data_IF_343009705909
#
_entry.id   IF_343009705909
#
_cell.length_a   1.000
_cell.length_b   1.000
_cell.length_c   1.000
_cell.angle_alpha   90.00
_cell.angle_beta   90.00
_cell.angle_gamma   90.00
#
_symmetry.space_group_name_H-M   'P 1'
#
loop_
_entity.id
_entity.type
_entity.pdbx_description
1 polymer ?
#
# COMPACT_ATOMS: atom_id res chain seq x y z
N UNK A 1 -4.11 -8.59 -147.75
CA UNK A 1 -3.98 -10.18 -146.65
C UNK A 1 -3.65 -9.26 -145.17
N UNK A 2 -5.02 -9.00 -144.19
CA UNK A 2 -5.00 -7.78 -143.28
C UNK A 2 -6.18 -8.37 -142.19
N UNK A 3 -6.32 -9.43 -142.09
CA UNK A 3 -7.29 -10.41 -140.54
C UNK A 3 -7.04 -10.28 -139.50
N UNK A 4 -5.75 -10.70 -138.67
CA UNK A 4 -5.34 -11.09 -137.77
C UNK A 4 -4.97 -10.46 -136.65
N UNK A 5 -4.71 -8.80 -137.15
CA UNK A 5 -3.78 -8.06 -136.20
C UNK A 5 -4.69 -7.83 -134.81
N UNK A 6 -6.55 -7.73 -135.35
CA UNK A 6 -7.22 -7.50 -134.45
C UNK A 6 -7.43 -8.15 -132.86
N UNK A 7 -7.65 -9.39 -133.07
CA UNK A 7 -7.65 -10.67 -132.00
C UNK A 7 -6.45 -10.88 -130.88
N UNK A 8 -5.27 -10.43 -131.53
CA UNK A 8 -3.63 -10.05 -130.34
C UNK A 8 -3.71 -8.95 -129.29
N UNK A 9 -4.36 -8.03 -130.20
CA UNK A 9 -4.28 -6.54 -129.29
C UNK A 9 -5.50 -6.60 -128.23
N UNK A 10 -6.40 -7.38 -128.20
CA UNK A 10 -7.58 -7.87 -127.12
C UNK A 10 -6.72 -8.71 -126.45
N UNK A 11 -6.05 -9.57 -126.34
CA UNK A 11 -5.17 -10.52 -125.20
C UNK A 11 -4.29 -10.02 -124.77
N UNK A 12 -3.16 -9.38 -125.31
CA UNK A 12 -2.23 -8.16 -124.79
C UNK A 12 -3.16 -7.18 -123.49
N UNK A 13 -3.87 -6.71 -123.78
CA UNK A 13 -4.95 -5.69 -123.15
C UNK A 13 -5.38 -6.50 -121.93
N UNK A 14 -6.42 -7.64 -122.24
CA UNK A 14 -6.72 -8.80 -121.21
C UNK A 14 -5.51 -8.92 -120.26
N UNK A 15 -4.67 -9.52 -120.50
CA UNK A 15 -3.35 -10.18 -119.66
C UNK A 15 -2.70 -8.66 -119.34
N UNK A 16 -2.95 -8.01 -119.53
CA UNK A 16 -2.16 -6.70 -119.37
C UNK A 16 -2.96 -6.03 -118.08
N UNK A 17 -4.30 -5.92 -118.02
CA UNK A 17 -5.59 -5.86 -116.93
C UNK A 17 -5.79 -6.60 -116.28
N UNK A 18 -5.03 -8.47 -116.16
CA UNK A 18 -5.34 -8.84 -115.18
C UNK A 18 -3.70 -9.30 -114.19
N UNK A 19 -2.34 -9.19 -115.06
CA UNK A 19 -1.50 -8.86 -114.04
C UNK A 19 -1.55 -7.42 -113.75
N UNK A 20 -2.32 -6.24 -114.08
CA UNK A 20 -2.17 -5.05 -113.19
C UNK A 20 -3.00 -4.91 -111.94
N UNK A 21 -4.27 -5.85 -111.97
CA UNK A 21 -5.11 -6.22 -110.72
C UNK A 21 -4.49 -7.16 -110.02
N UNK A 22 -3.72 -8.02 -109.99
CA UNK A 22 -2.97 -8.95 -109.27
C UNK A 22 -1.80 -8.51 -108.73
N UNK A 23 -1.58 -7.40 -109.64
CA UNK A 23 -0.05 -6.56 -108.57
C UNK A 23 -0.82 -5.83 -107.79
N UNK A 24 -1.81 -5.29 -107.82
CA UNK A 24 -2.63 -4.26 -106.90
C UNK A 24 -3.35 -4.61 -105.75
N UNK A 25 -3.35 -5.61 -106.06
CA UNK A 25 -4.22 -6.52 -104.97
C UNK A 25 -2.71 -6.95 -104.00
N UNK A 26 -1.80 -7.20 -104.28
CA UNK A 26 -0.54 -7.73 -103.37
C UNK A 26 -0.02 -6.28 -102.72
N UNK A 27 -0.35 -5.49 -103.05
CA UNK A 27 0.45 -3.93 -102.20
C UNK A 27 -0.66 -3.65 -101.29
N UNK A 28 -2.05 -4.31 -101.21
CA UNK A 28 -2.94 -3.55 -100.25
C UNK A 28 -2.56 -4.04 -98.71
N UNK A 29 -2.11 -5.28 -98.48
CA UNK A 29 -1.56 -6.12 -97.48
C UNK A 29 -0.87 -5.55 -96.79
N UNK A 30 0.30 -4.72 -97.03
CA UNK A 30 1.37 -4.18 -96.65
C UNK A 30 1.46 -2.88 -95.84
N UNK A 31 0.09 -1.98 -96.45
CA UNK A 31 -0.03 -0.57 -95.54
C UNK A 31 -0.50 -0.58 -94.42
N UNK A 32 -1.22 -1.86 -93.65
CA UNK A 32 -1.97 -1.77 -92.46
C UNK A 32 -1.22 -2.32 -91.38
N UNK A 33 0.13 -2.86 -91.63
CA UNK A 33 0.73 -3.01 -90.46
C UNK A 33 1.90 -1.55 -90.45
N UNK A 34 2.00 -1.24 -91.33
CA UNK A 34 3.16 -0.24 -91.05
C UNK A 34 2.68 1.21 -90.42
N UNK A 35 1.67 1.25 -89.87
CA UNK A 35 0.96 2.73 -89.20
C UNK A 35 0.36 2.03 -87.61
N UNK A 36 1.41 0.89 -87.43
CA UNK A 36 1.79 1.01 -86.03
C UNK A 36 2.48 1.97 -85.01
N UNK A 37 2.17 2.47 -84.28
CA UNK A 37 2.23 3.03 -83.61
C UNK A 37 3.25 2.39 -81.96
N UNK A 38 4.61 1.25 -82.46
CA UNK A 38 4.90 0.72 -80.80
C UNK A 38 6.10 0.98 -80.39
N UNK A 39 6.41 1.01 -79.03
CA UNK A 39 7.44 1.12 -77.97
C UNK A 39 7.92 0.17 -77.69
N UNK A 40 9.27 0.37 -77.45
CA UNK A 40 10.15 -1.05 -77.13
C UNK A 40 9.69 -1.26 -75.84
N UNK A 41 9.44 -2.88 -75.09
CA UNK A 41 8.90 -2.87 -73.89
C UNK A 41 9.58 -2.27 -73.09
N UNK A 42 9.80 -2.49 -72.39
CA UNK A 42 10.73 -2.16 -70.84
C UNK A 42 10.28 -2.84 -69.79
N UNK A 43 11.28 -4.05 -69.30
CA UNK A 43 10.92 -5.01 -67.72
C UNK A 43 10.95 -3.29 -66.90
N UNK A 44 10.10 -3.07 -66.16
CA UNK A 44 10.08 -2.65 -64.91
C UNK A 44 9.35 -3.60 -64.02
N UNK A 45 9.44 -2.31 -62.43
CA UNK A 45 8.68 -3.36 -61.57
C UNK A 45 7.37 -1.91 -61.21
N UNK A 46 6.31 -3.23 -61.66
CA UNK A 46 4.61 -2.88 -61.83
C UNK A 46 4.08 -2.39 -60.22
N UNK A 47 3.92 -1.25 -59.41
CA UNK A 47 3.50 -1.08 -57.85
C UNK A 47 2.17 -1.13 -58.27
N UNK A 48 0.89 -1.58 -57.77
CA UNK A 48 -0.40 -2.21 -57.95
C UNK A 48 -0.36 -1.34 -56.99
N UNK A 49 -1.44 -0.43 -56.91
CA UNK A 49 -1.93 0.57 -55.91
C UNK A 49 -3.24 0.18 -55.30
N UNK A 50 -4.28 -0.18 -54.29
CA UNK A 50 -5.23 -0.62 -53.66
C UNK A 50 -5.41 0.71 -53.13
N UNK A 51 -6.48 1.73 -53.64
CA UNK A 51 -6.77 2.69 -53.07
C UNK A 51 -8.14 2.64 -52.02
N UNK A 52 -8.21 2.73 -50.57
CA UNK A 52 -9.25 2.48 -50.16
C UNK A 52 -9.57 3.86 -49.00
N UNK A 53 -10.58 3.95 -48.99
CA UNK A 53 -10.67 5.00 -47.96
C UNK A 53 -10.85 4.78 -46.23
N UNK A 54 -10.37 5.50 -45.58
CA UNK A 54 -10.87 4.79 -44.12
C UNK A 54 -10.66 5.80 -43.00
N UNK A 55 -11.01 5.98 -41.86
CA UNK A 55 -10.71 6.78 -40.75
C UNK A 55 -9.99 6.41 -39.77
N UNK A 56 -9.17 8.08 -39.33
CA UNK A 56 -8.43 8.50 -38.34
C UNK A 56 -8.81 7.71 -36.94
N UNK A 57 -8.32 7.02 -35.97
CA UNK A 57 -8.44 6.99 -34.44
C UNK A 57 -7.51 7.03 -34.09
N UNK A 58 -7.86 7.78 -32.33
CA UNK A 58 -6.73 7.41 -31.61
C UNK A 58 -6.27 6.31 -31.20
N UNK A 59 -4.99 6.04 -30.26
CA UNK A 59 -4.53 4.69 -29.97
C UNK A 59 -5.31 4.02 -28.59
N UNK A 60 -6.25 4.99 -27.57
CA UNK A 60 -6.84 4.58 -27.00
C UNK A 60 -7.85 5.84 -26.86
N UNK A 61 -9.04 5.62 -26.64
CA UNK A 61 -10.21 6.76 -26.41
C UNK A 61 -11.04 5.75 -25.23
N UNK A 62 -11.09 6.90 -24.41
CA UNK A 62 -12.06 6.61 -22.99
C UNK A 62 -13.15 7.52 -22.74
N UNK A 63 -14.28 6.90 -22.45
CA UNK A 63 -15.13 7.95 -21.44
C UNK A 63 -15.06 7.65 -20.20
N UNK A 64 -15.23 8.87 -19.62
CA UNK A 64 -15.25 8.37 -18.18
C UNK A 64 -16.45 9.47 -17.44
N UNK A 65 -17.06 8.94 -16.36
CA UNK A 65 -18.02 9.06 -15.92
C UNK A 65 -18.06 8.73 -14.07
N UNK A 66 -18.85 9.91 -13.44
CA UNK A 66 -18.86 9.51 -11.91
C UNK A 66 -20.15 8.55 -11.73
N UNK A 67 -19.03 7.62 -10.64
CA UNK A 67 -19.98 6.44 -10.14
C UNK A 67 -20.43 6.74 -8.82
N UNK A 68 -21.42 7.99 -8.64
CA UNK A 68 -21.87 8.56 -7.37
C UNK A 68 -23.04 9.36 -8.68
N UNK A 69 -24.06 9.90 -7.92
CA UNK A 69 -24.86 10.64 -8.05
C UNK A 69 -23.97 12.26 -7.10
N UNK A 70 -24.55 13.34 -7.78
CA UNK A 70 -24.12 15.00 -7.31
C UNK A 70 -24.25 15.95 -8.37
N UNK A 71 -23.94 17.10 -7.59
CA UNK A 71 -23.61 18.12 -8.23
C UNK A 71 -22.17 18.74 -8.65
N UNK A 72 -21.87 18.81 -9.91
CA UNK A 72 -20.50 19.06 -10.50
C UNK A 72 -20.03 20.71 -9.81
N UNK A 73 -18.89 20.47 -8.40
CA UNK A 73 -18.25 21.92 -7.76
C UNK A 73 -17.59 22.72 -9.26
N UNK A 74 -16.86 21.85 -9.63
CA UNK A 74 -15.77 22.12 -10.63
C UNK A 74 -14.82 21.69 -11.88
N UNK A 75 -15.10 21.92 -12.52
CA UNK A 75 -14.56 21.04 -13.89
C UNK A 75 -12.99 21.69 -14.13
N UNK A 76 -11.59 21.09 -13.80
CA UNK A 76 -10.66 22.00 -14.05
C UNK A 76 -9.89 21.65 -15.25
N UNK A 77 -10.51 21.24 -16.51
CA UNK A 77 -9.55 21.23 -17.84
C UNK A 77 -10.96 21.69 -18.65
N UNK A 78 -10.54 22.07 -20.06
CA UNK A 78 -10.70 22.20 -20.97
C UNK A 78 -11.02 21.48 -21.99
N UNK A 79 -11.51 21.06 -23.42
CA UNK A 79 -11.33 20.28 -24.91
C UNK A 79 -10.20 21.11 -25.50
N UNK A 80 -9.14 19.84 -25.22
CA UNK A 80 -7.69 20.28 -25.88
C UNK A 80 -6.34 20.19 -25.02
N UNK A 81 -7.06 20.25 -23.34
CA UNK A 81 -6.15 19.85 -22.19
C UNK A 81 -5.29 18.94 -22.69
N UNK A 82 -4.04 18.61 -22.08
CA UNK A 82 -3.23 17.44 -22.18
C UNK A 82 -2.79 17.32 -21.05
N UNK A 83 -3.54 15.80 -20.13
CA UNK A 83 -3.96 15.40 -18.75
C UNK A 83 -2.83 13.96 -18.63
N UNK A 84 -2.39 13.90 -17.46
CA UNK A 84 -1.30 12.80 -17.06
C UNK A 84 -2.49 11.68 -16.63
N UNK A 85 -2.29 10.28 -16.11
CA UNK A 85 -2.77 9.31 -15.67
C UNK A 85 -3.21 9.87 -14.04
N UNK A 86 -4.00 10.05 -13.26
CA UNK A 86 -4.44 10.23 -12.37
C UNK A 86 -4.80 12.18 -12.17
N UNK A 87 -4.77 12.53 -12.93
CA UNK A 87 -4.59 13.89 -12.99
C UNK A 87 -6.51 14.07 -12.55
N UNK A 88 -6.22 14.79 -11.66
CA UNK A 88 -7.97 14.98 -11.34
C UNK A 88 -8.66 16.44 -12.29
N UNK A 89 -9.39 15.50 -13.30
CA UNK A 89 -10.49 16.43 -14.05
C UNK A 89 -11.68 16.88 -13.36
N UNK A 90 -12.44 16.47 -12.50
CA UNK A 90 -14.08 16.94 -12.26
C UNK A 90 -14.20 16.68 -10.77
N UNK A 91 -14.66 17.59 -9.73
CA UNK A 91 -15.00 17.36 -8.25
C UNK A 91 -16.10 17.73 -7.90
N UNK A 92 -17.04 16.76 -7.45
CA UNK A 92 -18.62 16.81 -7.11
C UNK A 92 -18.77 18.12 -5.72
N UNK A 93 -19.58 18.35 -5.50
CA UNK A 93 -19.98 19.25 -4.31
C UNK A 93 -20.09 18.92 -3.12
N UNK A 94 -19.43 19.18 -2.19
CA UNK A 94 -19.47 18.33 -0.94
C UNK A 94 -20.96 17.84 0.11
N UNK A 95 -21.87 19.18 -0.44
CA UNK A 95 -22.97 19.44 0.12
C UNK A 95 -24.29 18.03 -0.45
N UNK A 96 -23.68 18.25 -1.74
CA UNK A 96 -24.54 17.69 -2.89
C UNK A 96 -24.09 15.89 -3.51
N UNK A 97 -23.31 15.45 -2.16
CA UNK A 97 -22.60 14.05 -2.47
C UNK A 97 -23.74 13.01 -2.05
N UNK A 98 -23.48 12.10 -2.14
CA UNK A 98 -24.75 11.29 -1.82
C UNK A 98 -24.71 10.66 -0.52
N UNK A 99 -25.74 9.96 0.59
CA UNK A 99 -25.47 9.84 2.06
C UNK A 99 -24.78 8.66 1.88
N UNK A 100 -24.01 7.75 1.16
CA UNK A 100 -23.45 6.71 1.03
C UNK A 100 -21.96 7.62 1.45
N UNK A 101 -21.68 8.32 0.86
CA UNK A 101 -20.54 9.33 -0.15
C UNK A 101 -20.25 9.91 1.56
N UNK A 102 -20.80 10.76 2.03
CA UNK A 102 -20.96 11.54 3.40
C UNK A 102 -20.55 10.21 4.40
N UNK A 103 -21.35 9.02 4.74
CA UNK A 103 -20.63 7.96 5.57
C UNK A 103 -19.84 7.50 4.94
N UNK A 104 -19.56 7.60 3.92
CA UNK A 104 -18.25 7.26 3.55
C UNK A 104 -16.80 7.91 4.71
N UNK A 105 -16.91 9.43 4.28
CA UNK A 105 -16.26 10.34 5.02
C UNK A 105 -15.81 10.32 6.39
N UNK A 106 -17.10 10.03 7.18
CA UNK A 106 -17.54 9.95 8.44
C UNK A 106 -16.71 8.60 8.78
N UNK A 107 -16.98 7.10 7.96
CA UNK A 107 -15.48 6.04 8.02
C UNK A 107 -14.13 6.35 7.88
N UNK A 108 -13.88 7.39 7.21
CA UNK A 108 -12.52 7.52 6.80
C UNK A 108 -12.23 8.35 8.15
N UNK A 109 -12.44 9.61 8.71
CA UNK A 109 -12.04 10.20 9.99
C UNK A 109 -12.29 8.81 10.91
N UNK A 110 -12.94 8.24 11.36
CA UNK A 110 -13.36 7.01 12.61
C UNK A 110 -11.82 5.88 12.15
N UNK A 111 -11.52 5.99 11.21
CA UNK A 111 -10.28 4.62 11.07
C UNK A 111 -8.97 5.24 11.03
N UNK A 112 -8.89 6.30 10.65
CA UNK A 112 -8.26 7.20 10.48
C UNK A 112 -7.76 7.34 12.84
N UNK A 113 -8.86 7.91 13.02
CA UNK A 113 -8.67 8.09 14.68
C UNK A 113 -8.62 6.82 15.48
N UNK A 114 -9.22 5.48 14.85
CA UNK A 114 -8.92 4.38 15.48
C UNK A 114 -7.22 3.81 15.06
N UNK A 115 -6.75 3.89 13.99
CA UNK A 115 -5.08 3.77 13.70
C UNK A 115 -4.51 5.17 15.13
N UNK A 116 -5.20 6.22 15.21
CA UNK A 116 -4.35 7.00 15.73
C UNK A 116 -4.55 6.77 17.46
N UNK A 117 -5.20 6.46 17.98
CA UNK A 117 -5.97 5.42 19.37
C UNK A 117 -4.87 4.00 19.22
N UNK A 118 -4.59 3.57 18.47
CA UNK A 118 -4.00 2.37 18.50
C UNK A 118 -1.91 2.98 18.47
N UNK A 119 -1.76 4.10 17.93
CA UNK A 119 -0.74 4.29 17.83
C UNK A 119 -0.14 4.99 19.42
N UNK A 120 -1.20 5.68 19.84
CA UNK A 120 -1.06 6.66 21.10
C UNK A 120 -0.96 5.39 21.97
N UNK A 121 0.16 5.14 22.56
CA UNK A 121 0.38 4.17 23.83
C UNK A 121 1.01 5.31 25.00
N UNK A 122 1.40 6.45 24.93
CA UNK A 122 1.72 7.45 26.01
C UNK A 122 1.36 6.80 27.15
N UNK A 123 -0.19 6.74 27.30
CA UNK A 123 -0.79 6.80 28.79
C UNK A 123 -0.64 5.41 29.25
N UNK A 124 -0.84 4.53 28.29
CA UNK A 124 -0.28 2.75 28.77
C UNK A 124 1.78 2.95 29.24
N UNK A 125 1.98 3.32 28.21
CA UNK A 125 3.36 3.80 28.32
C UNK A 125 4.07 3.93 29.75
N UNK A 126 3.02 4.95 30.55
CA UNK A 126 3.64 5.95 31.79
C UNK A 126 2.52 5.28 32.86
N UNK A 127 1.59 4.13 32.22
CA UNK A 127 0.90 3.47 33.65
C UNK A 127 1.91 2.15 33.70
N UNK A 128 2.81 1.64 32.43
CA UNK A 128 3.32 0.47 32.81
C UNK A 128 5.11 1.08 33.63
N UNK A 129 5.84 2.10 33.42
CA UNK A 129 6.30 2.63 33.92
C UNK A 129 6.21 2.67 35.43
N UNK A 130 5.00 3.17 35.81
CA UNK A 130 4.52 3.61 36.99
C UNK A 130 4.73 2.25 37.84
N UNK A 131 3.87 0.74 37.20
CA UNK A 131 3.38 -0.24 37.71
C UNK A 131 5.32 -0.33 37.98
N UNK A 132 6.13 -0.34 36.88
CA UNK A 132 7.82 -0.89 36.95
C UNK A 132 8.30 -0.59 38.15
N UNK A 133 7.88 0.80 38.52
CA UNK A 133 8.71 1.40 39.65
C UNK A 133 8.31 1.39 40.93
N UNK A 134 7.15 0.87 40.97
CA UNK A 134 6.21 0.03 42.33
C UNK A 134 6.96 -1.33 42.56
N UNK A 135 6.66 -2.08 41.44
CA UNK A 135 7.43 -3.68 41.44
C UNK A 135 9.28 -3.56 41.94
N UNK A 136 10.07 -2.34 41.48
CA UNK A 136 11.33 -2.31 42.29
C UNK A 136 11.43 -1.73 43.64
N UNK A 137 10.80 -1.13 43.93
CA UNK A 137 10.29 -0.62 44.85
C UNK A 137 10.06 -1.79 46.21
N UNK A 138 8.77 -2.63 45.85
CA UNK A 138 8.24 -3.65 46.65
C UNK A 138 9.79 -5.08 46.66
N UNK A 139 10.03 -4.78 45.73
CA UNK A 139 11.36 -5.79 45.40
C UNK A 139 12.20 -5.19 46.83
N UNK A 140 12.96 -4.16 46.50
CA UNK A 140 13.90 -3.55 47.62
C UNK A 140 13.15 -3.75 48.80
N UNK A 141 12.35 -3.67 49.21
CA UNK A 141 11.52 -3.52 50.87
C UNK A 141 11.76 -5.48 50.96
N UNK A 142 11.44 -5.95 50.22
CA UNK A 142 11.55 -7.64 49.93
C UNK A 142 13.12 -8.35 50.16
N UNK A 143 14.14 -7.26 49.18
CA UNK A 143 15.21 -7.86 49.64
C UNK A 143 16.15 -7.21 51.13
N UNK A 144 15.57 -6.04 51.14
CA UNK A 144 16.00 -5.25 52.75
C UNK A 144 15.27 -6.29 53.91
N UNK A 145 14.57 -6.85 53.84
CA UNK A 145 13.84 -7.46 54.73
C UNK A 145 14.45 -8.82 55.15
N UNK A 146 14.66 -9.38 53.59
CA UNK A 146 15.33 -10.65 54.09
C UNK A 146 16.85 -10.25 54.31
N UNK A 147 17.19 -9.02 53.81
CA UNK A 147 18.85 -9.15 53.83
C UNK A 147 19.38 -8.96 55.79
N UNK A 148 18.32 -7.92 56.50
CA UNK A 148 18.48 -7.76 57.94
C UNK A 148 18.17 -8.97 58.35
N UNK A 149 17.45 -9.86 58.24
CA UNK A 149 16.88 -11.10 58.79
C UNK A 149 17.61 -12.31 59.10
N UNK A 150 18.79 -12.19 58.11
CA UNK A 150 19.98 -12.83 58.17
C UNK A 150 20.56 -13.35 59.11
N UNK A 151 21.30 -14.45 59.81
CA UNK A 151 22.66 -14.08 60.87
C UNK A 151 23.76 -12.89 60.61
N UNK A 152 23.66 -12.12 62.11
CA UNK A 152 24.78 -11.49 61.71
C UNK A 152 24.52 -10.12 61.64
N UNK A 153 23.28 -9.91 60.61
CA UNK A 153 23.17 -8.71 59.51
C UNK A 153 21.56 -7.83 61.05
N UNK A 154 20.89 -8.18 61.94
CA UNK A 154 20.19 -7.43 62.75
C UNK A 154 20.91 -6.26 63.95
N UNK A 155 22.36 -6.88 64.14
CA UNK A 155 23.10 -5.74 65.03
C UNK A 155 24.85 -6.12 64.50
N UNK A 156 25.22 -4.68 64.65
CA UNK A 156 27.07 -5.08 64.13
C UNK A 156 27.38 -5.78 65.45
N UNK A 157 28.64 -6.02 65.07
CA UNK A 157 29.33 -7.05 66.39
C UNK A 157 29.83 -6.37 67.43
N UNK A 158 30.00 -4.69 66.99
CA UNK A 158 30.04 -3.93 68.06
C UNK A 158 28.78 -3.85 69.09
N UNK A 159 27.56 -3.74 68.49
CA UNK A 159 26.84 -3.58 69.52
C UNK A 159 25.72 -5.12 69.90
N UNK A 160 26.57 -5.91 69.35
CA UNK A 160 26.53 -7.56 70.41
C UNK A 160 27.48 -7.42 71.30
N UNK A 161 28.54 -7.41 71.43
CA UNK A 161 29.61 -7.26 72.15
C UNK A 161 29.50 -5.80 73.61
N UNK A 162 28.63 -4.95 73.35
CA UNK A 162 28.10 -3.93 73.67
C UNK A 162 27.07 -4.93 74.70
N UNK A 163 26.16 -5.30 73.84
CA UNK A 163 24.89 -6.13 74.63
C UNK A 163 25.44 -7.12 75.88
N UNK A 164 26.51 -7.94 75.63
CA UNK A 164 27.01 -9.21 76.06
C UNK A 164 27.86 -8.52 77.30
N UNK A 165 28.86 -7.16 77.03
CA UNK A 165 29.16 -6.30 78.50
C UNK A 165 28.23 -6.13 79.27
N UNK A 166 27.10 -5.30 78.95
CA UNK A 166 26.18 -5.40 79.54
C UNK A 166 25.29 -5.85 80.66
N UNK A 167 25.07 -7.24 79.77
CA UNK A 167 24.46 -8.54 80.09
C UNK A 167 25.31 -9.19 81.34
N UNK A 168 26.90 -9.09 81.17
CA UNK A 168 27.90 -9.44 82.48
C UNK A 168 27.69 -8.43 83.82
N UNK A 169 27.25 -7.00 83.36
CA UNK A 169 27.25 -6.15 84.33
C UNK A 169 26.02 -5.94 85.24
N UNK A 170 25.15 -6.54 84.06
CA UNK A 170 23.55 -6.75 84.73
C UNK A 170 23.37 -8.06 85.88
N UNK A 171 24.28 -9.15 85.09
CA UNK A 171 24.62 -10.30 86.23
C UNK A 171 25.09 -10.20 87.56
N UNK A 172 25.94 -9.42 87.44
CA UNK A 172 26.87 -8.83 88.67
C UNK A 172 25.44 -8.23 89.41
N UNK A 173 24.90 -7.21 89.11
CA UNK A 173 23.86 -6.75 89.89
C UNK A 173 22.73 -7.40 90.48
N UNK A 174 22.65 -8.34 89.50
CA UNK A 174 21.76 -9.51 90.33
C UNK A 174 22.21 -10.46 91.28
N UNK A 175 23.72 -10.79 91.27
CA UNK A 175 24.43 -11.40 92.03
C UNK A 175 24.71 -10.37 93.51
N UNK A 176 25.33 -9.31 93.62
CA UNK A 176 24.97 -8.18 94.72
C UNK A 176 23.73 -7.98 95.48
N UNK A 177 22.46 -7.88 94.52
CA UNK A 177 21.33 -7.60 95.34
C UNK A 177 21.31 -8.89 96.00
N UNK A 178 21.52 -10.66 95.74
CA UNK A 178 21.04 -11.27 95.97
C UNK A 178 21.78 -11.51 97.11
N UNK A 179 22.95 -11.08 97.03
CA UNK A 179 24.28 -11.43 98.31
C UNK A 179 23.36 -10.35 99.42
N UNK A 180 22.98 -9.11 99.33
CA UNK A 180 22.31 -8.26 99.98
C UNK A 180 20.88 -8.84 100.50
N UNK A 181 19.94 -9.54 99.69
CA UNK A 181 18.59 -10.17 100.37
C UNK A 181 19.19 -11.42 101.01
N UNK A 182 20.05 -12.30 100.67
CA UNK A 182 20.48 -13.31 101.81
C UNK A 182 20.53 -13.07 103.18
N UNK A 183 21.31 -11.58 103.38
CA UNK A 183 21.75 -10.95 104.80
C UNK A 183 20.42 -10.76 105.64
N UNK A 184 19.22 -11.08 104.83
CA UNK A 184 17.64 -10.38 105.56
C UNK A 184 17.09 -11.62 105.17
N UNK A 185 17.33 -12.77 104.64
CA UNK A 185 16.23 -13.88 104.39
C UNK A 185 15.98 -14.67 105.46
N UNK A 186 16.20 -14.45 106.88
CA UNK A 186 15.95 -15.25 107.78
C UNK A 186 14.80 -13.85 108.93
N UNK A 187 14.57 -13.03 108.44
CA UNK A 187 13.49 -12.22 108.99
C UNK A 187 12.05 -11.97 108.34
N UNK A 188 11.31 -11.39 109.15
CA UNK A 188 9.66 -11.60 108.32
C UNK A 188 9.71 -11.08 106.85
N UNK A 189 8.53 -11.58 106.21
CA UNK A 189 8.61 -11.12 105.09
C UNK A 189 7.90 -9.63 105.16
N UNK A 190 7.46 -9.23 106.18
CA UNK A 190 6.83 -7.43 106.40
C UNK A 190 7.87 -6.65 107.29
N UNK A 191 9.16 -7.18 107.05
CA UNK A 191 10.72 -6.45 107.75
C UNK A 191 10.83 -5.53 107.07
N UNK A 192 10.71 -4.47 107.05
CA UNK A 192 10.57 -3.59 105.47
C UNK A 192 12.31 -3.69 104.95
N UNK A 193 13.14 -4.06 106.04
CA UNK A 193 14.69 -3.91 105.45
C UNK A 193 14.64 -5.39 104.29
N UNK A 194 14.34 -6.09 104.77
CA UNK A 194 14.04 -7.24 103.27
C UNK A 194 13.12 -7.06 102.73
N UNK A 195 11.68 -6.80 102.57
CA UNK A 195 11.24 -6.02 101.64
C UNK A 195 11.86 -5.05 100.40
N UNK A 196 12.63 -4.40 101.22
CA UNK A 196 13.23 -3.32 100.29
C UNK A 196 14.64 -4.65 99.70
N UNK A 197 15.15 -4.93 100.32
CA UNK A 197 15.80 -6.06 99.37
C UNK A 197 15.73 -6.82 98.15
N UNK A 198 14.39 -7.14 99.11
CA UNK A 198 13.77 -7.92 97.91
C UNK A 198 13.11 -7.45 96.73
N UNK A 199 12.98 -6.26 96.50
CA UNK A 199 13.01 -5.09 95.37
C UNK A 199 13.56 -4.95 94.64
N UNK A 200 14.74 -4.52 95.15
CA UNK A 200 16.08 -4.41 94.68
C UNK A 200 16.63 -5.60 93.70
N UNK A 201 16.43 -6.91 94.45
CA UNK A 201 16.73 -8.11 93.77
C UNK A 201 15.95 -8.26 92.77
N UNK A 202 14.40 -8.03 92.93
CA UNK A 202 13.68 -8.13 91.58
C UNK A 202 13.76 -7.24 90.42
N UNK A 203 14.44 -5.64 90.62
CA UNK A 203 14.59 -4.83 89.98
C UNK A 203 16.08 -5.50 89.44
N UNK A 204 16.85 -5.69 89.86
CA UNK A 204 18.21 -6.30 88.96
C UNK A 204 17.78 -7.46 87.95
N UNK A 205 16.84 -8.24 88.08
CA UNK A 205 16.61 -9.38 87.63
C UNK A 205 15.87 -9.10 86.32
N UNK A 206 15.05 -7.59 86.77
CA UNK A 206 13.85 -7.63 85.62
C UNK A 206 14.97 -7.04 84.54
N UNK A 207 16.12 -6.12 85.00
CA UNK A 207 17.46 -5.83 83.93
C UNK A 207 18.05 -6.34 83.49
N UNK A 208 18.21 -7.48 83.92
CA UNK A 208 19.24 -8.83 83.52
C UNK A 208 18.40 -9.39 82.40
N UNK A 209 17.14 -9.64 82.76
CA UNK A 209 16.36 -10.30 81.71
C UNK A 209 16.16 -9.61 80.15
N UNK A 210 15.86 -7.80 80.53
CA UNK A 210 15.59 -6.99 79.86
C UNK A 210 16.61 -6.73 78.26
N UNK A 211 17.99 -7.40 79.13
CA UNK A 211 19.14 -7.12 78.14
C UNK A 211 19.04 -8.31 77.78
N UNK A 212 19.06 -9.59 78.29
CA UNK A 212 19.02 -10.83 77.65
C UNK A 212 17.96 -11.36 76.35
N UNK A 213 16.75 -10.52 76.49
CA UNK A 213 16.04 -10.16 75.98
C UNK A 213 16.57 -9.59 74.08
N UNK A 214 16.74 -8.97 74.39
CA UNK A 214 17.72 -7.57 73.82
C UNK A 214 18.79 -8.46 72.69
N UNK A 215 19.54 -9.05 73.64
CA UNK A 215 20.63 -9.86 72.85
C UNK A 215 20.09 -11.32 72.49
N UNK A 216 19.16 -11.97 72.64
CA UNK A 216 18.38 -13.16 72.07
C UNK A 216 17.87 -12.55 70.70
N UNK A 217 16.97 -11.08 70.54
CA UNK A 217 16.66 -10.75 69.67
C UNK A 217 18.25 -10.41 68.17
N UNK A 218 18.90 -9.86 69.14
CA UNK A 218 20.56 -9.84 67.71
C UNK A 218 20.70 -10.76 67.44
N UNK A 219 21.28 -11.93 68.27
CA UNK A 219 21.82 -13.59 68.05
C UNK A 219 20.41 -14.43 67.38
N UNK A 220 18.92 -13.81 67.51
CA UNK A 220 17.86 -14.64 67.18
C UNK A 220 18.16 -14.53 65.15
N UNK A 221 17.49 -16.07 64.86
CA UNK A 221 17.88 -16.34 63.48
C UNK A 221 16.02 -16.73 63.24
N UNK A 222 15.83 -16.40 61.89
CA UNK A 222 14.57 -16.83 61.41
C UNK A 222 14.38 -18.11 61.74
N UNK A 223 13.13 -18.59 62.04
CA UNK A 223 12.83 -20.56 62.16
C UNK A 223 13.08 -20.96 60.26
N UNK A 224 13.06 -21.59 60.33
CA UNK A 224 12.83 -22.32 58.91
C UNK A 224 11.52 -21.84 57.72
N UNK A 225 10.27 -21.95 58.84
CA UNK A 225 9.15 -21.48 58.16
C UNK A 225 9.02 -20.29 57.59
N UNK A 226 9.87 -18.73 58.63
CA UNK A 226 9.81 -17.68 58.71
C UNK A 226 11.25 -17.75 57.69
N UNK A 227 11.97 -18.12 56.87
CA UNK A 227 13.05 -18.35 56.04
C UNK A 227 12.19 -18.69 55.00
N UNK A 228 11.59 -19.60 54.51
CA UNK A 228 10.67 -20.36 53.46
C UNK A 228 9.64 -18.70 52.98
N UNK A 229 9.20 -17.98 53.99
CA UNK A 229 7.92 -17.11 53.97
C UNK A 229 8.89 -16.04 53.22
N UNK A 230 9.91 -15.59 54.01
CA UNK A 230 11.21 -14.85 53.55
C UNK A 230 11.42 -15.07 51.95
N UNK A 231 12.22 -15.99 51.35
CA UNK A 231 12.64 -16.43 50.70
C UNK A 231 10.80 -16.11 49.37
N UNK A 232 10.49 -16.99 49.64
CA UNK A 232 8.61 -16.63 48.95
C UNK A 232 8.49 -15.57 48.72
N UNK A 233 8.38 -14.69 49.89
CA UNK A 233 7.75 -12.86 49.63
C UNK A 233 9.09 -12.58 48.44
N UNK A 234 10.35 -12.47 48.55
CA UNK A 234 11.02 -11.68 47.47
C UNK A 234 10.75 -12.51 46.70
N UNK A 235 10.76 -13.91 46.15
CA UNK A 235 10.51 -14.42 45.11
C UNK A 235 9.03 -14.29 43.92
N UNK A 236 8.04 -13.81 44.97
CA UNK A 236 6.88 -13.21 44.69
C UNK A 236 7.26 -11.51 43.90
N UNK A 237 8.37 -10.69 45.08
CA UNK A 237 8.47 -9.38 43.97
C UNK A 237 9.75 -9.28 42.75
N UNK A 238 10.23 -10.36 42.75
CA UNK A 238 11.26 -10.91 41.49
C UNK A 238 9.75 -10.99 40.53
N UNK A 239 8.71 -11.92 40.60
CA UNK A 239 8.26 -12.41 39.68
C UNK A 239 7.36 -11.17 39.21
N UNK A 240 6.77 -10.10 40.30
CA UNK A 240 5.80 -8.63 40.02
C UNK A 240 6.36 -7.92 38.59
N UNK A 241 8.30 -8.12 39.19
CA UNK A 241 8.71 -7.38 38.52
C UNK A 241 9.17 -7.55 37.39
N UNK A 242 9.68 -8.79 36.86
CA UNK A 242 9.69 -9.33 35.82
C UNK A 242 8.19 -9.53 34.66
N UNK A 243 7.30 -9.22 35.51
CA UNK A 243 5.95 -9.25 34.85
C UNK A 243 5.80 -7.77 34.43
N UNK A 244 6.17 -6.72 35.27
CA UNK A 244 6.23 -5.00 34.92
C UNK A 244 6.91 -4.99 33.71
N UNK A 245 8.60 -5.46 33.42
CA UNK A 245 8.98 -5.58 32.49
C UNK A 245 8.84 -6.19 31.23
N UNK A 246 8.21 -6.77 31.11
CA UNK A 246 7.38 -7.53 30.16
C UNK A 246 6.69 -6.91 29.36
N UNK A 247 5.59 -6.41 30.52
CA UNK A 247 4.52 -5.77 29.88
C UNK A 247 4.90 -4.47 29.36
N UNK A 248 6.23 -3.40 29.84
CA UNK A 248 6.39 -2.32 29.50
C UNK A 248 7.19 -3.07 27.83
N UNK A 249 7.90 -3.59 28.25
CA UNK A 249 8.54 -4.25 26.60
C UNK A 249 7.07 -4.60 25.54
N UNK A 250 6.36 -4.86 25.89
CA UNK A 250 5.07 -5.38 24.95
C UNK A 250 4.48 -3.67 24.46
N UNK A 251 4.75 -2.64 25.36
CA UNK A 251 4.24 -1.57 24.90
C UNK A 251 5.10 -0.97 23.90
N UNK A 252 6.80 -0.92 24.40
CA UNK A 252 8.13 -0.74 23.20
C UNK A 252 8.03 -0.71 22.05
N UNK A 253 7.41 -2.37 22.05
CA UNK A 253 7.66 -2.74 20.77
C UNK A 253 6.01 -2.61 19.78
N UNK A 254 5.32 -1.64 20.07
CA UNK A 254 4.49 -0.92 19.82
C UNK A 254 3.25 -1.89 19.47
N UNK A 255 2.07 -1.13 18.85
CA UNK A 255 1.04 -2.19 18.63
C UNK A 255 1.63 -3.52 17.49
N UNK A 256 0.26 -4.05 17.70
CA UNK A 256 0.41 -5.42 16.75
C UNK A 256 0.60 -5.33 15.30
N UNK A 257 1.65 -5.54 14.55
CA UNK A 257 1.75 -4.92 12.78
C UNK A 257 0.27 -5.68 11.84
N UNK A 258 -0.13 -6.83 12.27
CA UNK A 258 -1.59 -7.51 11.85
C UNK A 258 -2.76 -6.73 11.99
N UNK A 259 -2.89 -5.57 13.32
CA UNK A 259 -3.73 -4.48 13.85
C UNK A 259 -3.59 -3.54 12.97
N UNK A 260 -2.73 -2.80 13.14
CA UNK A 260 -1.99 -1.59 11.93
C UNK A 260 -2.26 -1.87 10.51
N UNK A 261 -1.93 -3.10 9.84
CA UNK A 261 -2.09 -2.96 8.89
C UNK A 261 -3.81 -3.65 8.62
N UNK A 262 -4.49 -4.08 9.63
CA UNK A 262 -6.20 -3.88 9.30
C UNK A 262 -6.20 -2.41 9.39
N UNK A 263 -6.07 -1.75 10.07
CA UNK A 263 -6.44 -0.12 10.70
C UNK A 263 -6.25 0.73 9.42
N UNK A 264 -4.78 0.26 8.58
CA UNK A 264 -4.67 1.02 6.81
C UNK A 264 -5.59 0.19 6.04
N UNK A 265 -5.90 -0.96 6.13
CA UNK A 265 -6.69 -1.58 5.19
C UNK A 265 -8.10 -0.74 5.42
N UNK A 266 -9.15 -0.80 6.68
CA UNK A 266 -10.04 0.17 6.37
C UNK A 266 -9.88 1.47 6.01
N UNK A 267 -8.42 2.31 6.35
CA UNK A 267 -8.59 3.51 5.51
C UNK A 267 -8.45 3.68 4.47
N UNK A 268 -7.71 2.70 3.36
CA UNK A 268 -7.83 2.29 2.31
C UNK A 268 -8.93 2.38 1.48
N UNK A 269 -9.58 1.55 2.04
CA UNK A 269 -10.99 1.30 1.86
C UNK A 269 -11.86 2.05 1.75
N UNK A 270 -11.99 3.29 3.15
CA UNK A 270 -12.81 4.37 2.92
C UNK A 270 -12.17 5.37 2.26
N UNK A 271 -10.72 5.70 1.70
CA UNK A 271 -10.22 6.44 0.83
C UNK A 271 -10.74 6.24 -0.45
N UNK A 272 -10.88 5.11 -0.63
CA UNK A 272 -11.53 4.67 -2.36
C UNK A 272 -13.24 5.12 -2.29
N UNK A 273 -13.73 4.58 -0.95
CA UNK A 273 -15.15 5.19 -1.21
C UNK A 273 -15.20 6.71 -1.75
N UNK A 274 -14.27 7.75 -0.85
CA UNK A 274 -14.09 8.56 -0.99
C UNK A 274 -13.50 9.17 -2.25
N UNK A 275 -12.62 8.78 -2.84
CA UNK A 275 -12.13 9.01 -4.62
C UNK A 275 -13.65 8.77 -5.67
N UNK A 276 -14.78 8.22 -5.41
CA UNK A 276 -15.54 8.73 -6.32
C UNK A 276 -16.37 9.62 -6.11
N UNK A 277 -16.39 10.73 -5.22
CA UNK A 277 -16.74 12.08 -5.44
C UNK A 277 -15.57 13.13 -6.72
N UNK A 278 -14.69 12.75 -6.84
CA UNK A 278 -13.52 12.96 -8.04
C UNK A 278 -13.64 12.14 -9.22
N UNK A 279 -13.34 12.82 -10.36
CA UNK A 279 -12.72 11.97 -11.59
C UNK A 279 -11.58 12.40 -11.77
N UNK A 280 -10.43 11.38 -12.12
CA UNK A 280 -9.36 11.32 -12.15
C UNK A 280 -8.86 10.57 -13.73
N UNK A 281 -8.16 10.81 -14.54
CA UNK A 281 -7.62 10.54 -15.68
C UNK A 281 -7.15 8.98 -15.87
N UNK A 282 -7.98 7.98 -16.45
CA UNK A 282 -7.45 6.36 -16.20
C UNK A 282 -6.17 6.05 -17.42
N UNK A 283 -6.14 7.25 -18.39
CA UNK A 283 -4.25 7.03 -18.91
C UNK A 283 -3.99 8.82 -19.45
N UNK A 284 -2.95 9.05 -19.65
CA UNK A 284 -2.57 9.99 -20.11
C UNK A 284 -2.93 10.13 -21.40
N UNK A 285 -3.25 11.45 -22.13
CA UNK A 285 -4.32 11.97 -23.17
C UNK A 285 -5.02 13.58 -23.16
N UNK A 286 -5.37 13.86 -24.27
CA UNK A 286 -5.65 14.85 -24.76
C UNK A 286 -7.20 14.84 -24.76
N UNK A 287 -7.60 15.59 -23.72
CA UNK A 287 -9.85 15.88 -23.47
C UNK A 287 -10.32 16.36 -24.91
N UNK A 288 -10.74 15.62 -25.62
CA UNK A 288 -11.69 15.42 -26.72
C UNK A 288 -13.02 16.58 -26.20
N UNK A 289 -13.68 15.73 -25.36
CA UNK A 289 -14.97 16.21 -25.13
C UNK A 289 -14.91 16.66 -23.83
N UNK A 290 -15.96 17.97 -23.08
CA UNK A 290 -16.22 18.12 -22.00
C UNK A 290 -17.86 18.16 -21.97
N UNK A 291 -18.68 17.26 -21.77
CA UNK A 291 -20.08 17.32 -21.45
C UNK A 291 -20.74 18.05 -20.51
N UNK A 292 -19.82 18.58 -19.28
CA UNK A 292 -20.44 18.75 -18.19
C UNK A 292 -19.80 20.13 -18.08
N UNK A 293 -21.07 20.78 -17.24
CA UNK A 293 -20.31 21.99 -16.59
C UNK A 293 -20.56 22.30 -14.92
N UNK A 294 -19.85 23.34 -14.34
CA UNK A 294 -20.14 23.51 -13.00
C UNK A 294 -21.88 24.30 -12.55
N UNK A 295 -22.39 23.48 -11.73
CA UNK A 295 -23.93 23.25 -11.10
C UNK A 295 -24.42 22.28 -11.97
N UNK A 296 -24.43 21.24 -12.98
CA UNK A 296 -24.77 20.53 -13.09
C UNK A 296 -25.12 18.98 -12.73
N UNK A 297 -26.21 18.42 -12.72
CA UNK A 297 -26.56 17.17 -11.97
C UNK A 297 -25.77 15.76 -12.89
N UNK A 298 -24.93 15.69 -11.72
CA UNK A 298 -24.48 14.17 -13.15
C UNK A 298 -25.15 12.68 -11.83
N UNK A 299 -25.55 11.78 -12.81
CA UNK A 299 -25.66 10.15 -12.55
C UNK A 299 -24.82 9.34 -12.78
N UNK A 300 -24.80 8.39 -11.79
CA UNK A 300 -23.88 7.06 -12.08
C UNK A 300 -23.76 6.91 -13.33
N UNK A 301 -22.16 6.43 -13.94
CA UNK A 301 -22.30 5.88 -15.49
C UNK A 301 -22.80 7.05 -16.41
N UNK A 302 -23.43 8.11 -16.63
CA UNK A 302 -23.36 9.43 -16.99
C UNK A 302 -21.89 9.72 -17.74
N UNK A 303 -21.65 9.32 -18.69
CA UNK A 303 -19.83 9.93 -19.40
C UNK A 303 -20.30 11.23 -19.45
N UNK A 304 -19.44 11.91 -18.92
CA UNK A 304 -19.47 13.92 -18.91
C UNK A 304 -17.97 13.85 -19.24
N UNK A 305 -17.01 13.24 -19.10
CA UNK A 305 -15.49 13.30 -20.33
C UNK A 305 -14.92 12.33 -21.49
N UNK A 306 -14.36 13.11 -22.29
CA UNK A 306 -13.57 11.62 -22.98
C UNK A 306 -12.38 12.04 -23.55
N UNK A 307 -11.49 11.36 -22.99
CA UNK A 307 -9.95 11.73 -23.20
C UNK A 307 -9.53 10.39 -24.57
N UNK A 308 -8.59 10.79 -25.38
CA UNK A 308 -7.86 10.49 -26.36
C UNK A 308 -6.42 10.37 -26.28
N UNK A 309 -5.90 9.35 -26.71
CA UNK A 309 -4.19 9.27 -26.45
C UNK A 309 -3.97 9.50 -27.98
N UNK A 310 -3.09 10.49 -28.26
CA UNK A 310 -3.15 10.94 -29.52
C UNK A 310 -1.58 10.97 -29.59
N UNK A 311 -0.95 10.10 -29.16
CA UNK A 311 0.48 9.92 -28.98
C UNK A 311 0.99 9.14 -30.13
N UNK A 312 0.24 7.95 -30.52
CA UNK A 312 -0.19 7.64 -31.73
C UNK A 312 -1.23 7.52 -32.53
N UNK A 313 -1.09 7.69 -33.74
CA UNK A 313 -2.87 7.89 -34.32
C UNK A 313 -2.28 6.44 -35.61
N UNK A 314 -3.83 5.89 -35.59
CA UNK A 314 -4.12 4.76 -36.59
C UNK A 314 -4.95 5.22 -37.97
N UNK A 315 -4.85 4.76 -38.79
CA UNK A 315 -5.77 4.70 -39.52
C UNK A 315 -6.66 3.08 -40.29
N UNK A 316 -8.06 3.49 -39.60
CA UNK A 316 -8.73 1.99 -39.97
C UNK A 316 -9.37 2.34 -41.19
N UNK A 317 -8.75 1.08 -42.10
CA UNK A 317 -8.67 1.20 -43.70
C UNK A 317 -9.85 0.43 -44.45
N UNK A 318 -11.43 0.55 -44.75
CA UNK A 318 -11.82 -0.54 -45.49
C UNK A 318 -11.63 -0.84 -46.56
N UNK A 319 -10.97 -2.20 -46.81
CA UNK A 319 -10.93 -3.06 -47.81
C UNK A 319 -11.51 -3.66 -48.20
N UNK A 320 -11.94 -4.12 -49.57
CA UNK A 320 -12.58 -5.21 -50.22
C UNK A 320 -11.99 -6.80 -49.98
N UNK A 321 -12.91 -7.65 -49.95
CA UNK A 321 -12.97 -8.86 -49.96
C UNK A 321 -11.64 -9.12 -51.38
N UNK A 322 -12.02 -8.88 -52.03
CA UNK A 322 -11.43 -9.03 -53.54
C UNK A 322 -9.74 -8.70 -53.49
N UNK A 323 -9.70 -7.76 -52.61
CA UNK A 323 -8.22 -7.30 -52.32
C UNK A 323 -7.58 -7.70 -51.24
N UNK A 324 -8.20 -7.66 -50.08
CA UNK A 324 -7.79 -8.30 -48.78
C UNK A 324 -6.51 -9.57 -48.50
N UNK A 325 -6.85 -10.39 -49.51
CA UNK A 325 -5.77 -10.84 -49.95
C UNK A 325 -4.34 -10.84 -50.28
N UNK A 326 -4.31 -10.04 -51.21
CA UNK A 326 -2.99 -9.40 -51.22
C UNK A 326 -2.29 -8.50 -50.24
N UNK A 327 -3.37 -7.83 -49.14
CA UNK A 327 -2.56 -7.25 -48.55
C UNK A 327 -1.85 -7.94 -47.09
N UNK A 328 -0.95 -7.56 -46.58
CA UNK A 328 0.03 -8.46 -45.36
C UNK A 328 0.68 -7.46 -44.87
N UNK A 329 0.48 -7.72 -43.57
CA UNK A 329 1.13 -6.61 -42.39
C UNK A 329 2.83 -6.66 -42.67
N UNK A 330 3.49 -5.59 -42.34
CA UNK A 330 4.42 -4.99 -42.73
C UNK A 330 4.80 -4.42 -44.06
N UNK A 331 3.30 -4.19 -44.74
CA UNK A 331 3.30 -3.51 -45.88
C UNK A 331 3.74 -1.72 -45.89
N UNK A 332 4.72 -0.85 -46.62
CA UNK A 332 4.55 0.50 -46.68
C UNK A 332 3.37 1.26 -47.44
N UNK A 333 2.68 1.74 -46.76
CA UNK A 333 1.54 2.23 -47.40
C UNK A 333 1.79 3.70 -47.35
N UNK A 334 1.28 4.62 -47.94
CA UNK A 334 1.29 5.63 -48.30
C UNK A 334 -0.28 6.22 -47.90
N UNK A 335 -0.33 7.26 -47.22
CA UNK A 335 -1.31 8.20 -46.55
C UNK A 335 -2.05 9.61 -46.98
N UNK A 336 -2.74 10.05 -47.65
CA UNK A 336 -3.11 11.53 -48.26
C UNK A 336 -4.38 11.91 -47.29
N UNK A 337 -4.46 12.51 -46.51
CA UNK A 337 -5.87 13.48 -45.70
C UNK A 337 -6.51 14.73 -47.07
N UNK A 338 -7.47 14.48 -47.15
CA UNK A 338 -8.53 15.44 -47.73
C UNK A 338 -8.47 16.49 -47.02
N UNK A 339 -7.68 16.83 -45.85
CA UNK A 339 -7.64 18.29 -45.25
C UNK A 339 -6.17 18.90 -45.18
N UNK A 340 -5.15 17.83 -45.89
CA UNK A 340 -3.55 18.39 -46.44
C UNK A 340 -3.53 17.28 -47.88
N UNK A 341 -4.02 17.65 -48.63
CA UNK A 341 -3.61 17.20 -50.01
C UNK A 341 -2.05 17.15 -50.46
N UNK A 342 -0.77 18.26 -49.98
CA UNK A 342 -0.22 18.17 -50.30
C UNK A 342 0.88 17.35 -49.51
N UNK A 343 0.40 16.97 -48.24
CA UNK A 343 1.25 16.15 -47.17
C UNK A 343 1.29 14.58 -47.50
N UNK A 344 2.27 14.17 -47.83
CA UNK A 344 1.80 12.53 -47.63
C UNK A 344 2.64 11.57 -46.55
N UNK A 345 2.04 10.66 -45.87
CA UNK A 345 2.25 10.58 -44.75
C UNK A 345 2.43 8.97 -44.90
N UNK A 346 3.55 8.52 -44.65
CA UNK A 346 4.04 7.36 -45.09
C UNK A 346 3.58 6.32 -43.41
N UNK A 347 3.07 5.38 -43.64
CA UNK A 347 2.66 4.36 -42.62
C UNK A 347 2.91 2.74 -43.26
N UNK A 348 2.75 1.84 -41.65
CA UNK A 348 2.73 0.53 -42.00
C UNK A 348 1.68 -0.39 -41.25
N UNK A 349 1.29 -1.53 -42.44
CA UNK A 349 0.11 -1.92 -41.82
C UNK A 349 0.43 -3.03 -40.59
N UNK A 350 -0.50 -2.55 -39.47
CA UNK A 350 0.02 -3.39 -37.98
C UNK A 350 -1.00 -4.80 -38.55
N UNK A 351 -2.10 -4.47 -38.69
CA UNK A 351 -2.89 -5.80 -38.45
C UNK A 351 -4.16 -5.95 -39.43
N UNK A 352 -4.33 -7.06 -40.09
CA UNK A 352 -5.43 -6.81 -41.04
C UNK A 352 -6.24 -7.88 -40.10
N UNK A 353 -7.71 -7.40 -39.96
CA UNK A 353 -9.33 -7.96 -39.60
C UNK A 353 -8.97 -9.46 -40.14
N UNK A 354 -9.39 -10.36 -39.14
CA UNK A 354 -9.40 -11.59 -39.70
C UNK A 354 -10.64 -11.78 -39.93
N UNK A 355 -11.41 -10.99 -39.64
CA UNK A 355 -13.50 -10.85 -40.12
C UNK A 355 -13.57 -10.33 -40.61
N UNK A 356 -14.67 -10.04 -41.81
CA UNK A 356 -14.97 -8.92 -42.84
C UNK A 356 -16.30 -8.79 -42.03
N UNK A 357 -16.76 -7.50 -42.64
CA UNK A 357 -17.79 -6.88 -42.01
C UNK A 357 -19.09 -6.57 -42.88
N UNK A 358 -20.29 -7.22 -43.46
CA UNK A 358 -20.99 -7.11 -44.47
C UNK A 358 -21.74 -5.41 -44.38
N UNK A 359 -21.51 -4.40 -45.20
CA UNK A 359 -22.23 -3.06 -45.11
C UNK A 359 -22.79 -2.97 -46.99
N UNK A 360 -24.11 -3.49 -47.22
CA UNK A 360 -24.97 -2.79 -48.27
C UNK A 360 -24.66 -4.04 -49.23
N UNK A 361 -24.21 -5.31 -48.87
CA UNK A 361 -23.83 -6.52 -49.65
C UNK A 361 -22.04 -6.45 -50.28
N UNK A 362 -21.60 -5.57 -49.78
CA UNK A 362 -20.05 -5.53 -50.23
C UNK A 362 -19.29 -6.00 -48.66
N UNK A 363 -18.56 -7.15 -48.73
CA UNK A 363 -17.82 -7.50 -47.86
C UNK A 363 -16.49 -6.52 -47.55
N UNK A 364 -15.99 -6.27 -46.46
CA UNK A 364 -15.37 -5.36 -45.78
C UNK A 364 -13.94 -5.51 -45.07
N UNK A 365 -12.70 -5.71 -44.91
CA UNK A 365 -11.99 -5.82 -43.73
C UNK A 365 -11.37 -4.93 -43.44
N UNK A 366 -11.02 -4.64 -42.25
CA UNK A 366 -10.42 -3.66 -41.28
C UNK A 366 -9.34 -3.83 -40.55
#
# INVERSE_FOLDING_TARGET
MKRWIVPILIVVIIVGTVFGIGVYRRGQSRTLIADLETVEAQRGSLIAMIGASGSVRANQTGQVAFQTTGIIESVLIQIGDKVRKGDMLAKLEQESLSTQLILAKADLILAEKALEELLDTEAEKARAELALAQAQDVLEDAEYKWYVQQEGNRASGETIAAAEANLVLAQKQVDDAQDEYSKYSGRSEDDPARAFARSNLAAARQKRDSILRNLNWYLGYPSEIEQAILEAELEVARANLREAESALQKIENGPDPDDVTAAEARIAAAKTNLALSSIEAPFSGTVTAVEIKPGDSVSPGQPVLQLADLSSLFVDVDTSEVDVNKVKVGQEVRITFDADLEREYKGEIIEVGLIGSNVQGVVNFK
#
